data_IF_316287962567
#
_entry.id   IF_316287962567
#
_cell.length_a   1.000
_cell.length_b   1.000
_cell.length_c   1.000
_cell.angle_alpha   90.00
_cell.angle_beta   90.00
_cell.angle_gamma   90.00
#
_symmetry.space_group_name_H-M   'P 1'
#
loop_
_entity.id
_entity.type
_entity.pdbx_description
1 polymer ?
#
# COMPACT_ATOMS: atom_id res chain seq x y z
N UNK A 1 -8.28 5.69 -45.72
CA UNK A 1 -9.28 4.51 -46.51
C UNK A 1 -9.27 3.07 -45.92
N UNK A 2 -10.23 2.71 -44.56
CA UNK A 2 -10.77 1.41 -44.33
C UNK A 2 -12.01 2.12 -43.31
N UNK A 3 -13.04 1.77 -43.91
CA UNK A 3 -14.41 1.61 -43.09
C UNK A 3 -14.73 0.03 -42.28
N UNK A 4 -14.97 0.73 -41.06
CA UNK A 4 -15.36 -0.48 -40.11
C UNK A 4 -16.96 -0.48 -40.26
N UNK A 5 -17.94 -1.58 -40.54
CA UNK A 5 -19.28 -1.35 -40.40
C UNK A 5 -19.05 -2.60 -39.67
N UNK A 6 -20.53 -3.14 -38.27
CA UNK A 6 -21.22 -3.47 -38.07
C UNK A 6 -22.04 -3.30 -36.69
N UNK A 7 -22.87 -2.31 -37.08
CA UNK A 7 -24.03 -2.00 -35.56
C UNK A 7 -24.72 -3.23 -36.51
N UNK A 8 -25.15 -4.56 -35.22
CA UNK A 8 -26.16 -5.49 -35.62
C UNK A 8 -27.25 -4.59 -34.50
N UNK A 9 -28.48 -4.62 -34.91
CA UNK A 9 -29.77 -3.88 -34.54
C UNK A 9 -30.18 -5.06 -33.93
N UNK A 10 -30.62 -5.13 -32.49
CA UNK A 10 -31.35 -6.28 -31.57
C UNK A 10 -32.68 -5.77 -32.28
N UNK A 11 -33.45 -7.10 -32.69
CA UNK A 11 -34.89 -7.13 -33.11
C UNK A 11 -35.67 -6.53 -31.80
N UNK A 12 -36.70 -5.71 -31.68
CA UNK A 12 -37.78 -5.52 -31.04
C UNK A 12 -38.91 -6.47 -31.33
N UNK A 13 -39.35 -7.45 -31.12
CA UNK A 13 -40.58 -7.94 -31.14
C UNK A 13 -40.68 -8.70 -30.09
N UNK A 14 -41.60 -8.46 -29.27
CA UNK A 14 -42.12 -9.24 -28.02
C UNK A 14 -42.90 -8.14 -27.29
N UNK A 15 -44.53 -7.86 -27.62
CA UNK A 15 -44.99 -7.22 -26.43
C UNK A 15 -46.60 -7.49 -27.69
N UNK A 16 -47.37 -8.69 -27.92
CA UNK A 16 -48.74 -8.93 -27.90
C UNK A 16 -49.28 -9.88 -26.82
N UNK A 17 -49.70 -9.65 -25.35
CA UNK A 17 -50.48 -10.44 -25.08
C UNK A 17 -51.74 -9.99 -24.24
N UNK A 18 -53.01 -10.05 -24.64
CA UNK A 18 -54.01 -9.69 -24.31
C UNK A 18 -54.12 -10.34 -22.71
N UNK A 19 -54.57 -8.90 -22.25
CA UNK A 19 -55.26 -8.24 -20.90
C UNK A 19 -56.28 -9.29 -20.09
N UNK A 20 -55.36 -10.60 -19.41
CA UNK A 20 -56.24 -11.46 -18.13
C UNK A 20 -56.74 -10.39 -17.26
N UNK A 21 -57.98 -10.57 -16.56
CA UNK A 21 -58.68 -10.00 -15.47
C UNK A 21 -58.20 -10.76 -14.47
N UNK A 22 -57.48 -10.41 -13.25
CA UNK A 22 -57.08 -11.41 -12.15
C UNK A 22 -58.56 -11.54 -11.42
N UNK A 23 -58.77 -12.79 -11.14
CA UNK A 23 -59.76 -13.42 -10.18
C UNK A 23 -59.31 -13.34 -9.08
N UNK A 24 -60.00 -12.44 -8.12
CA UNK A 24 -59.88 -12.54 -6.51
C UNK A 24 -59.87 -13.38 -5.94
N UNK A 25 -58.34 -14.18 -5.56
CA UNK A 25 -58.58 -15.68 -4.48
C UNK A 25 -58.12 -14.82 -3.11
N UNK A 26 -58.52 -15.13 -2.42
CA UNK A 26 -57.99 -15.18 -0.90
C UNK A 26 -56.72 -15.43 -0.62
N UNK A 27 -55.96 -16.35 -0.76
CA UNK A 27 -54.60 -17.24 -0.58
C UNK A 27 -54.19 -16.50 0.76
N UNK A 28 -54.97 -16.60 2.09
CA UNK A 28 -54.03 -16.23 3.48
C UNK A 28 -52.74 -17.24 3.31
N UNK A 29 -51.74 -16.28 3.29
CA UNK A 29 -50.49 -17.02 3.28
C UNK A 29 -50.64 -17.43 4.82
N UNK A 30 -49.71 -18.73 5.19
CA UNK A 30 -48.96 -18.39 6.52
C UNK A 30 -48.09 -17.30 6.22
N UNK A 31 -47.69 -16.90 7.54
CA UNK A 31 -46.86 -16.31 8.12
C UNK A 31 -45.51 -17.00 8.10
N UNK A 32 -44.62 -16.72 7.04
CA UNK A 32 -43.29 -17.24 7.02
C UNK A 32 -42.73 -15.87 7.30
N UNK A 33 -42.29 -16.35 9.16
CA UNK A 33 -41.41 -15.25 9.30
C UNK A 33 -39.98 -15.11 9.00
N UNK A 34 -40.06 -13.99 8.10
CA UNK A 34 -39.03 -13.10 7.06
C UNK A 34 -37.85 -12.81 8.45
N UNK A 35 -37.51 -13.85 8.94
CA UNK A 35 -35.65 -13.91 9.55
C UNK A 35 -34.95 -12.82 8.93
N UNK A 36 -34.70 -11.82 8.85
CA UNK A 36 -33.73 -11.00 8.23
C UNK A 36 -32.63 -12.19 7.81
N UNK A 37 -32.37 -12.75 6.79
CA UNK A 37 -30.98 -13.09 6.26
C UNK A 37 -30.26 -11.73 6.76
N UNK A 38 -29.87 -11.63 7.70
CA UNK A 38 -28.08 -10.79 7.78
C UNK A 38 -27.11 -11.49 6.78
N UNK A 39 -26.92 -11.27 5.82
CA UNK A 39 -25.64 -11.74 5.32
C UNK A 39 -24.69 -11.49 6.30
N UNK A 40 -24.39 -12.38 7.53
CA UNK A 40 -23.10 -12.23 8.18
C UNK A 40 -21.99 -12.37 6.91
N UNK A 41 -21.45 -11.05 6.76
CA UNK A 41 -20.28 -11.52 6.64
C UNK A 41 -19.33 -12.35 7.33
N UNK A 42 -19.31 -13.90 7.11
CA UNK A 42 -19.14 -14.92 7.69
C UNK A 42 -17.79 -14.75 8.78
N UNK A 43 -18.22 -14.43 10.03
CA UNK A 43 -17.38 -13.94 10.98
C UNK A 43 -16.31 -15.58 10.73
N UNK A 44 -15.15 -15.56 10.66
CA UNK A 44 -13.88 -16.37 10.65
C UNK A 44 -14.74 -17.34 12.02
N UNK A 45 -15.38 -18.21 12.03
CA UNK A 45 -15.88 -19.26 13.16
C UNK A 45 -14.68 -19.69 13.89
N UNK A 46 -13.72 -18.93 14.23
CA UNK A 46 -12.73 -19.31 15.14
C UNK A 46 -13.35 -19.42 16.64
N UNK A 47 -14.70 -20.33 16.69
CA UNK A 47 -14.61 -20.23 17.86
C UNK A 47 -13.51 -21.08 19.46
N UNK A 48 -13.50 -20.85 20.11
CA UNK A 48 -12.24 -21.10 20.64
C UNK A 48 -12.18 -22.91 21.31
N UNK A 49 -13.78 -23.41 21.05
CA UNK A 49 -13.77 -24.93 21.22
C UNK A 49 -13.45 -25.85 20.42
N UNK A 50 -12.84 -25.54 19.18
CA UNK A 50 -12.33 -26.74 18.37
C UNK A 50 -11.09 -26.87 19.03
N UNK A 51 -10.91 -28.37 19.61
CA UNK A 51 -9.96 -28.91 20.04
C UNK A 51 -8.46 -29.25 19.21
N UNK A 52 -8.67 -28.82 17.78
CA UNK A 52 -7.90 -29.08 16.57
C UNK A 52 -7.71 -27.85 15.71
N UNK A 53 -8.08 -26.58 17.11
CA UNK A 53 -7.45 -25.00 16.17
C UNK A 53 -6.07 -24.78 15.26
N UNK A 54 -6.20 -24.90 14.25
CA UNK A 54 -4.81 -25.04 13.56
C UNK A 54 -3.78 -23.89 14.28
N UNK A 55 -2.63 -24.21 14.36
CA UNK A 55 -1.71 -23.21 14.84
C UNK A 55 -1.58 -21.71 14.83
N UNK A 56 -1.80 -21.02 15.17
CA UNK A 56 -1.72 -19.66 15.08
C UNK A 56 -0.04 -18.95 14.68
N UNK A 57 -0.02 -18.03 13.60
CA UNK A 57 1.15 -17.32 13.57
C UNK A 57 1.94 -17.15 14.39
N UNK A 58 3.21 -17.87 14.34
CA UNK A 58 4.34 -17.19 15.17
C UNK A 58 4.69 -15.97 15.17
N UNK A 59 4.47 -15.36 15.84
CA UNK A 59 4.18 -14.07 17.04
C UNK A 59 5.92 -13.33 16.47
N UNK A 60 7.02 -14.01 16.85
CA UNK A 60 8.07 -13.67 16.20
C UNK A 60 8.57 -14.15 15.80
N UNK A 61 7.87 -14.78 14.37
CA UNK A 61 8.46 -14.90 13.15
C UNK A 61 7.54 -13.44 12.20
N UNK A 62 6.57 -13.61 12.56
CA UNK A 62 5.73 -12.11 11.83
C UNK A 62 6.47 -10.99 12.07
N UNK A 63 6.69 -10.52 13.57
CA UNK A 63 7.71 -9.51 13.49
C UNK A 63 8.68 -9.20 13.56
N UNK A 64 9.81 -10.48 12.94
CA UNK A 64 10.81 -10.43 12.50
C UNK A 64 11.08 -10.19 10.60
N UNK A 65 9.52 -11.00 10.13
CA UNK A 65 9.41 -10.56 9.15
C UNK A 65 8.94 -9.13 8.69
N UNK A 66 8.64 -8.41 9.50
CA UNK A 66 7.67 -7.11 9.74
C UNK A 66 9.05 -6.22 9.70
N UNK A 67 10.06 -6.28 10.44
CA UNK A 67 11.13 -5.69 10.76
C UNK A 67 12.51 -6.17 9.74
N UNK A 68 12.15 -6.90 9.11
CA UNK A 68 13.38 -7.21 8.27
C UNK A 68 12.91 -6.72 6.96
N UNK A 69 11.57 -6.63 6.44
CA UNK A 69 10.87 -5.67 5.45
C UNK A 69 11.25 -4.66 5.26
N UNK A 70 11.08 -3.58 6.56
CA UNK A 70 11.53 -2.04 6.93
C UNK A 70 13.07 -1.91 6.59
N UNK A 71 13.93 -3.08 7.01
CA UNK A 71 14.68 -2.62 7.18
C UNK A 71 15.55 -3.01 5.95
N UNK A 72 14.87 -3.64 4.93
CA UNK A 72 15.40 -4.23 3.41
C UNK A 72 15.03 -2.80 2.92
N UNK A 73 13.81 -2.53 2.57
CA UNK A 73 13.20 -1.07 2.49
C UNK A 73 14.43 0.17 2.88
N UNK A 74 14.80 0.67 4.10
CA UNK A 74 15.34 1.37 4.39
C UNK A 74 16.86 1.15 3.95
N UNK A 75 17.71 0.13 3.89
CA UNK A 75 18.86 -0.25 3.31
C UNK A 75 18.65 0.28 1.78
N UNK A 76 17.84 0.03 1.26
CA UNK A 76 17.82 -0.04 -0.30
C UNK A 76 17.19 1.45 -1.10
N UNK A 77 16.82 2.42 0.02
CA UNK A 77 16.93 3.75 -0.01
C UNK A 77 17.70 4.70 0.47
N UNK A 78 18.23 4.16 1.45
CA UNK A 78 19.28 4.84 2.35
C UNK A 78 20.52 5.07 1.93
N UNK A 79 21.02 3.63 1.54
CA UNK A 79 22.20 3.68 0.76
C UNK A 79 22.48 4.18 -0.63
N UNK A 80 21.35 4.50 -1.40
CA UNK A 80 21.40 4.94 -2.85
C UNK A 80 21.60 6.64 -2.66
N UNK A 81 21.23 7.12 -0.98
CA UNK A 81 21.65 8.92 -0.56
C UNK A 81 22.90 8.84 0.36
N UNK A 82 23.51 8.10 0.71
CA UNK A 82 24.62 7.84 1.68
C UNK A 82 25.90 7.71 0.80
N UNK A 83 25.55 6.91 -0.17
CA UNK A 83 26.84 6.69 -1.25
C UNK A 83 26.81 6.95 -3.00
N UNK A 84 28.02 7.62 -3.01
CA UNK A 84 27.63 7.83 -4.49
C UNK A 84 28.21 6.49 -5.47
N UNK A 85 27.35 5.80 -5.78
CA UNK A 85 27.73 4.11 -6.57
C UNK A 85 28.55 5.06 -7.86
N UNK A 86 29.09 3.84 -8.55
CA UNK A 86 29.72 4.44 -9.86
C UNK A 86 28.78 4.15 -11.13
N UNK A 87 28.57 5.33 -12.29
CA UNK A 87 28.31 5.19 -13.72
C UNK A 87 27.75 3.74 -13.96
N UNK A 88 27.21 2.99 -14.53
CA UNK A 88 27.28 1.84 -15.15
C UNK A 88 27.00 1.92 -16.52
N UNK A 89 27.41 1.48 -17.64
CA UNK A 89 27.34 1.84 -18.99
C UNK A 89 27.28 3.12 -19.89
N UNK A 90 27.77 4.04 -19.86
CA UNK A 90 27.62 5.14 -19.54
C UNK A 90 26.56 6.03 -18.94
N UNK A 91 26.29 7.23 -19.03
CA UNK A 91 25.82 7.73 -18.25
C UNK A 91 24.10 7.25 -18.24
N UNK A 92 24.06 6.27 -18.88
CA UNK A 92 22.46 5.46 -18.83
C UNK A 92 22.14 4.53 -17.67
N UNK A 93 22.87 4.31 -16.71
CA UNK A 93 22.79 3.86 -15.36
C UNK A 93 23.65 4.47 -14.05
N UNK A 94 23.19 5.39 -13.15
CA UNK A 94 24.03 5.07 -11.92
C UNK A 94 23.76 3.86 -10.67
N UNK A 95 24.80 3.26 -10.55
CA UNK A 95 24.87 1.92 -9.60
C UNK A 95 23.84 2.29 -8.36
N UNK A 96 23.24 3.90 -8.00
CA UNK A 96 22.52 4.37 -7.22
C UNK A 96 20.85 4.17 -7.77
N UNK A 97 20.40 3.80 -9.21
CA UNK A 97 19.35 3.67 -10.16
C UNK A 97 19.22 2.22 -9.70
N UNK A 98 20.03 1.33 -9.82
CA UNK A 98 20.16 -0.16 -9.67
C UNK A 98 19.49 -0.48 -8.10
N UNK A 99 20.55 0.10 -7.36
CA UNK A 99 20.49 -0.60 -5.83
C UNK A 99 18.84 -0.08 -5.45
N UNK A 100 18.04 0.65 -5.63
CA UNK A 100 16.98 1.20 -5.83
C UNK A 100 15.87 0.45 -6.42
N UNK A 101 16.61 -0.06 -7.59
CA UNK A 101 15.66 -1.08 -8.88
C UNK A 101 15.57 -2.74 -8.02
N UNK A 102 16.34 -2.66 -6.98
CA UNK A 102 16.44 -4.09 -6.34
C UNK A 102 16.11 -4.01 -5.25
N UNK A 103 15.28 -3.02 -4.30
CA UNK A 103 14.29 -2.33 -3.71
C UNK A 103 13.38 -3.86 -3.74
N UNK A 104 12.45 -3.65 -4.29
CA UNK A 104 11.10 -4.29 -3.99
C UNK A 104 11.52 -5.66 -4.93
N UNK A 105 12.43 -6.06 -5.15
CA UNK A 105 12.95 -7.46 -5.52
C UNK A 105 13.40 -8.24 -4.90
N UNK A 106 13.74 -7.50 -3.72
CA UNK A 106 14.02 -8.25 -2.34
C UNK A 106 13.04 -7.98 -1.09
N UNK A 107 12.26 -7.07 -1.04
CA UNK A 107 11.15 -6.79 -0.29
C UNK A 107 10.42 -7.46 -0.71
N UNK A 108 9.59 -7.55 -1.85
CA UNK A 108 8.16 -8.20 -2.08
C UNK A 108 8.14 -9.94 -1.54
N UNK A 109 9.51 -10.19 -2.04
CA UNK A 109 9.63 -12.34 -1.24
C UNK A 109 9.04 -12.16 0.34
N UNK A 110 9.77 -10.61 1.01
CA UNK A 110 9.43 -10.44 2.88
C UNK A 110 7.90 -10.32 3.00
N UNK A 111 7.59 -9.44 1.73
CA UNK A 111 6.03 -9.37 2.26
C UNK A 111 4.87 -10.23 2.19
N UNK A 112 5.79 -11.06 1.05
CA UNK A 112 4.99 -12.11 0.46
C UNK A 112 5.04 -13.66 2.11
N UNK A 113 6.10 -13.36 2.35
CA UNK A 113 6.07 -14.49 3.44
C UNK A 113 5.68 -13.90 4.81
N UNK A 114 5.25 -12.79 5.24
CA UNK A 114 4.33 -12.16 5.82
C UNK A 114 2.98 -12.72 5.46
N UNK A 115 2.51 -13.01 4.48
CA UNK A 115 1.12 -13.58 3.97
C UNK A 115 0.95 -14.89 4.54
N UNK A 116 2.49 -15.36 4.09
CA UNK A 116 2.22 -17.17 4.21
C UNK A 116 2.06 -17.33 5.83
N UNK A 117 2.74 -16.74 6.58
CA UNK A 117 2.91 -16.50 8.59
C UNK A 117 1.48 -16.75 8.26
N UNK A 118 0.56 -15.80 7.97
CA UNK A 118 -0.96 -15.86 8.02
C UNK A 118 -1.68 -17.07 8.51
N UNK A 119 -0.81 -17.93 7.38
CA UNK A 119 -1.74 -19.18 7.32
C UNK A 119 -3.15 -19.08 6.24
N UNK A 120 -3.47 -18.35 5.61
CA UNK A 120 -4.66 -17.89 5.01
C UNK A 120 -4.50 -18.79 3.70
N UNK A 121 -3.34 -19.05 3.23
CA UNK A 121 -3.54 -20.26 1.87
C UNK A 121 -3.86 -21.60 2.56
N UNK A 122 -3.61 -22.05 3.36
CA UNK A 122 -3.98 -23.22 4.39
C UNK A 122 -5.53 -23.47 4.47
N UNK A 123 -5.64 -21.87 5.82
CA UNK A 123 -6.94 -22.17 6.45
C UNK A 123 -8.51 -21.16 6.04
N UNK A 124 -7.79 -19.92 5.42
CA UNK A 124 -9.24 -19.47 4.59
C UNK A 124 -10.23 -20.21 3.53
N UNK A 125 -11.10 -19.39 3.92
CA UNK A 125 -12.48 -19.93 2.73
C UNK A 125 -11.64 -19.80 1.32
N UNK A 126 -12.00 -20.77 0.31
CA UNK A 126 -11.31 -20.72 -1.35
C UNK A 126 -11.59 -19.08 -1.42
N UNK A 127 -12.71 -18.27 -1.21
CA UNK A 127 -13.06 -17.02 -1.54
C UNK A 127 -11.81 -15.73 -0.69
N UNK A 128 -11.77 -15.96 0.62
CA UNK A 128 -11.08 -15.34 1.08
C UNK A 128 -9.34 -15.62 0.50
N UNK A 129 -9.05 -16.62 -0.13
CA UNK A 129 -7.35 -17.10 -0.26
C UNK A 129 -7.64 -16.33 -1.79
N UNK A 130 -8.90 -16.63 -2.71
CA UNK A 130 -8.65 -15.86 -3.95
C UNK A 130 -8.90 -14.15 -3.82
N UNK A 131 -9.35 -13.60 -2.55
CA UNK A 131 -9.31 -12.15 -2.30
C UNK A 131 -8.35 -11.55 -1.98
N UNK A 132 -7.82 -12.25 -1.12
CA UNK A 132 -6.31 -11.71 -0.21
C UNK A 132 -5.05 -12.04 -1.42
N UNK A 133 -5.48 -13.12 -1.93
CA UNK A 133 -4.33 -13.39 -3.42
C UNK A 133 -4.55 -12.48 -4.18
N UNK A 134 -5.43 -12.14 -5.06
CA UNK A 134 -5.64 -10.91 -5.68
C UNK A 134 -5.10 -9.87 -5.74
N UNK A 135 -5.80 -9.44 -4.07
CA UNK A 135 -5.70 -8.48 -4.00
C UNK A 135 -3.96 -7.54 -3.49
N UNK A 136 -3.41 -8.47 -3.35
CA UNK A 136 -1.91 -8.80 -2.79
C UNK A 136 -1.13 -8.45 -4.28
N UNK A 137 -1.40 -9.23 -4.96
CA UNK A 137 -0.68 -9.60 -6.61
C UNK A 137 -1.19 -8.23 -6.99
N UNK A 138 -2.06 -7.60 -7.21
CA UNK A 138 -2.79 -6.25 -7.80
C UNK A 138 -1.82 -5.13 -7.34
N UNK A 139 -1.59 -5.01 -5.76
CA UNK A 139 -1.26 -4.23 -4.92
C UNK A 139 0.60 -4.22 -5.39
N UNK A 140 1.11 -5.30 -5.28
CA UNK A 140 2.61 -5.67 -5.87
C UNK A 140 3.08 -5.40 -7.03
N UNK A 141 1.98 -5.71 -7.67
CA UNK A 141 1.93 -5.15 -9.45
C UNK A 141 1.83 -3.34 -9.50
N UNK A 142 1.40 -3.17 -9.00
CA UNK A 142 1.12 -1.68 -9.16
C UNK A 142 2.57 -0.65 -7.68
N UNK A 143 3.08 -1.37 -7.09
CA UNK A 143 3.95 -0.98 -6.54
C UNK A 143 5.66 -1.53 -7.23
N UNK A 144 5.58 -2.59 -8.00
CA UNK A 144 6.88 -3.23 -8.93
C UNK A 144 7.14 -1.79 -10.44
N UNK A 145 5.28 -1.84 -10.50
CA UNK A 145 5.29 -1.06 -12.10
C UNK A 145 5.83 1.18 -11.31
N UNK A 146 5.38 1.35 -9.95
CA UNK A 146 6.21 2.50 -9.97
C UNK A 146 7.38 2.14 -9.86
N UNK A 147 8.28 1.30 -9.12
CA UNK A 147 9.86 1.47 -9.23
C UNK A 147 10.12 1.31 -10.62
N UNK A 148 9.39 0.60 -11.44
CA UNK A 148 10.02 0.43 -13.02
C UNK A 148 9.87 1.74 -13.51
N UNK A 149 8.30 2.46 -13.57
CA UNK A 149 8.80 3.67 -13.90
C UNK A 149 9.70 4.88 -13.22
N UNK A 150 9.84 4.66 -11.79
CA UNK A 150 11.19 5.66 -11.48
C UNK A 150 12.63 5.20 -12.42
N UNK A 151 12.71 3.92 -12.37
CA UNK A 151 14.39 3.38 -12.99
C UNK A 151 14.07 4.04 -14.46
N UNK A 152 12.90 3.97 -15.21
CA UNK A 152 13.21 4.16 -16.59
C UNK A 152 13.07 5.62 -16.38
N UNK A 153 12.69 6.81 -15.47
CA UNK A 153 12.71 7.92 -16.01
C UNK A 153 13.99 8.22 -15.60
N UNK A 154 14.64 7.86 -14.74
CA UNK A 154 16.35 7.86 -14.33
C UNK A 154 16.72 8.20 -15.14
N UNK A 155 16.96 6.38 -16.03
CA UNK A 155 17.87 6.33 -17.08
C UNK A 155 17.23 6.84 -18.16
N UNK A 156 16.27 7.34 -18.37
CA UNK A 156 16.11 8.87 -19.48
C UNK A 156 16.78 10.10 -19.39
N UNK A 157 16.30 10.12 -17.96
CA UNK A 157 16.87 11.55 -17.62
C UNK A 157 18.32 11.77 -17.78
N UNK A 158 19.31 10.81 -16.81
CA UNK A 158 20.91 11.47 -17.00
C UNK A 158 21.60 11.33 -18.28
N UNK A 159 21.22 10.74 -19.30
CA UNK A 159 21.75 11.26 -20.40
C UNK A 159 21.40 12.54 -21.34
N UNK A 160 20.19 12.76 -20.81
CA UNK A 160 19.31 13.91 -21.20
C UNK A 160 20.07 15.03 -20.43
N UNK A 161 20.12 14.86 -19.29
CA UNK A 161 20.74 16.22 -18.49
C UNK A 161 22.38 16.26 -19.08
N UNK A 162 23.16 15.28 -19.25
CA UNK A 162 24.50 15.52 -19.26
C UNK A 162 24.45 15.97 -20.88
N UNK A 163 23.85 15.61 -22.32
CA UNK A 163 23.40 16.41 -23.27
C UNK A 163 23.47 17.82 -23.31
N UNK A 164 22.56 17.92 -22.47
CA UNK A 164 22.38 19.48 -22.05
C UNK A 164 23.26 20.57 -21.38
N UNK A 165 24.17 19.85 -20.08
CA UNK A 165 24.96 20.26 -19.89
C UNK A 165 26.57 20.02 -20.58
N UNK A 166 26.51 19.60 -21.99
CA UNK A 166 27.52 19.48 -22.77
C UNK A 166 27.41 20.42 -23.70
N UNK A 167 26.18 20.92 -23.86
CA UNK A 167 25.35 21.52 -25.02
C UNK A 167 24.69 22.78 -24.56
N UNK A 168 25.36 24.09 -23.72
CA UNK A 168 24.09 24.94 -23.36
C UNK A 168 23.85 26.11 -23.96
N UNK A 169 24.15 25.89 -25.14
CA UNK A 169 23.78 26.95 -26.50
C UNK A 169 22.80 26.37 -26.94
N UNK A 170 22.64 25.17 -26.86
CA UNK A 170 21.28 24.37 -27.54
C UNK A 170 20.17 24.63 -26.74
N UNK A 171 20.55 24.53 -25.56
CA UNK A 171 19.26 24.60 -24.49
C UNK A 171 19.27 25.56 -24.30
N UNK A 172 19.68 26.93 -24.50
CA UNK A 172 19.14 28.17 -24.25
C UNK A 172 18.60 28.43 -25.57
N UNK A 173 18.41 27.87 -27.02
CA UNK A 173 18.18 28.04 -27.84
C UNK A 173 16.45 27.76 -28.25
N UNK A 174 16.22 26.14 -27.17
CA UNK A 174 15.16 25.42 -27.18
C UNK A 174 14.85 24.68 -26.22
N UNK A 175 13.75 25.61 -26.07
CA UNK A 175 12.63 25.61 -24.23
C UNK A 175 12.44 23.86 -24.33
N UNK A 176 11.98 23.04 -25.65
CA UNK A 176 12.05 21.60 -25.36
C UNK A 176 12.78 21.08 -24.79
N UNK A 177 14.58 21.59 -24.33
CA UNK A 177 15.38 20.49 -23.37
C UNK A 177 14.93 20.65 -21.70
N UNK A 178 14.33 21.99 -21.71
CA UNK A 178 14.07 22.04 -20.32
C UNK A 178 12.48 22.01 -19.95
N UNK A 179 11.67 21.33 -20.95
CA UNK A 179 10.36 21.21 -20.79
C UNK A 179 10.17 19.42 -20.90
N UNK A 180 11.21 18.65 -21.27
CA UNK A 180 10.88 17.61 -21.08
C UNK A 180 12.11 17.26 -20.02
N UNK A 181 12.70 17.56 -19.57
CA UNK A 181 13.90 17.67 -18.58
C UNK A 181 12.41 17.46 -16.98
N UNK A 182 11.76 18.66 -17.47
CA UNK A 182 10.74 19.07 -16.44
C UNK A 182 9.76 17.86 -16.31
N UNK A 183 9.36 17.31 -17.43
CA UNK A 183 8.21 16.22 -17.85
C UNK A 183 8.84 14.86 -17.22
N UNK A 184 9.50 14.52 -17.37
CA UNK A 184 10.38 13.29 -17.26
C UNK A 184 10.37 13.52 -15.64
N UNK A 185 11.14 14.27 -15.22
CA UNK A 185 11.51 14.53 -13.57
C UNK A 185 9.88 14.74 -13.15
N UNK A 186 9.18 15.55 -13.28
CA UNK A 186 8.32 16.37 -12.25
C UNK A 186 6.91 15.16 -12.39
N UNK A 187 6.77 14.69 -13.85
CA UNK A 187 5.03 13.73 -14.15
C UNK A 187 5.84 11.88 -14.00
N UNK A 188 6.62 11.82 -14.77
CA UNK A 188 7.44 10.42 -14.36
C UNK A 188 7.68 10.13 -13.37
N UNK A 189 8.94 10.40 -12.69
CA UNK A 189 9.60 10.29 -11.60
C UNK A 189 8.89 10.82 -10.15
N UNK A 190 8.13 11.62 -10.37
CA UNK A 190 7.83 12.22 -8.70
C UNK A 190 6.60 11.93 -8.96
N UNK A 191 5.62 12.34 -9.86
CA UNK A 191 4.16 11.97 -10.03
C UNK A 191 3.32 10.82 -10.38
N UNK A 192 3.71 10.12 -11.32
CA UNK A 192 3.19 9.06 -11.42
C UNK A 192 4.26 7.27 -10.24
N UNK A 193 5.66 7.68 -10.69
CA UNK A 193 6.26 6.49 -9.81
C UNK A 193 5.94 6.66 -8.61
N UNK A 194 6.54 7.82 -7.80
CA UNK A 194 6.24 7.72 -6.39
C UNK A 194 4.76 7.06 -5.99
N UNK A 195 4.00 7.93 -6.56
CA UNK A 195 2.61 7.86 -6.16
C UNK A 195 2.31 6.25 -6.20
N UNK A 196 2.62 6.04 -7.28
CA UNK A 196 2.17 4.30 -7.52
C UNK A 196 2.76 3.70 -6.60
N UNK A 197 4.22 3.58 -6.46
CA UNK A 197 4.96 3.53 -5.20
C UNK A 197 4.05 3.13 -3.92
N UNK A 198 4.16 4.55 -3.52
CA UNK A 198 3.14 4.54 -2.32
C UNK A 198 1.76 4.21 -2.32
N UNK A 199 0.84 3.80 -3.27
CA UNK A 199 -0.40 3.34 -3.54
C UNK A 199 0.19 2.02 -3.04
N UNK A 200 0.77 1.29 -3.95
CA UNK A 200 1.11 -0.21 -3.79
C UNK A 200 1.63 -0.73 -2.62
N UNK A 201 2.18 0.21 -2.23
CA UNK A 201 2.98 -0.31 -0.59
C UNK A 201 1.37 -0.38 0.42
N UNK A 202 0.94 1.01 0.52
CA UNK A 202 -0.53 1.40 1.22
C UNK A 202 -1.17 -0.12 1.07
N UNK A 203 -1.50 -0.53 -0.40
CA UNK A 203 -2.63 -1.67 -0.47
C UNK A 203 -1.79 -2.95 -0.21
N UNK A 204 -0.42 -3.20 0.27
CA UNK A 204 0.01 -4.34 0.89
C UNK A 204 0.05 -3.96 2.28
N UNK A 205 0.06 -2.96 2.76
CA UNK A 205 -0.42 -2.73 3.82
C UNK A 205 -1.57 -3.30 4.29
N UNK A 206 -2.72 -2.41 3.86
CA UNK A 206 -4.11 -3.03 3.82
C UNK A 206 -4.29 -4.36 3.89
N UNK A 207 -4.03 -5.28 2.88
CA UNK A 207 -3.83 -6.63 2.57
C UNK A 207 -3.64 -7.33 3.87
N UNK A 208 -2.31 -6.97 4.56
CA UNK A 208 -1.72 -7.65 5.63
C UNK A 208 -2.49 -6.99 6.67
N UNK A 209 -2.71 -5.86 7.09
CA UNK A 209 -3.48 -5.49 8.17
C UNK A 209 -5.03 -6.69 7.88
N UNK A 210 -5.15 -6.33 7.04
CA UNK A 210 -6.53 -7.51 7.13
C UNK A 210 -7.00 -8.79 7.30
N UNK A 211 -5.55 -9.33 6.80
CA UNK A 211 -5.20 -11.04 7.62
C UNK A 211 -5.44 -11.26 8.77
N UNK A 212 -4.48 -10.30 9.32
CA UNK A 212 -4.00 -10.52 11.11
C UNK A 212 -5.60 -10.13 11.47
N UNK A 213 -5.80 -9.53 11.29
CA UNK A 213 -7.65 -8.45 11.90
C UNK A 213 -8.21 -9.04 13.00
N UNK A 214 -7.98 -10.55 12.87
CA UNK A 214 -8.52 -11.59 13.78
C UNK A 214 -7.54 -12.56 14.73
N UNK A 215 -6.25 -12.25 14.56
CA UNK A 215 -5.27 -12.63 15.35
C UNK A 215 -5.27 -12.23 16.60
N UNK A 216 -4.92 -13.32 17.79
CA UNK A 216 -4.71 -12.77 18.61
C UNK A 216 -3.62 -13.52 20.08
N UNK A 217 -2.61 -12.86 19.81
CA UNK A 217 -1.38 -13.68 20.62
C UNK A 217 -0.48 -12.28 21.09
N UNK A 218 -1.04 -11.98 22.67
CA UNK A 218 -0.08 -11.12 23.27
C UNK A 218 1.62 -11.34 23.52
N UNK A 219 2.66 -10.72 23.57
CA UNK A 219 3.77 -10.48 23.31
C UNK A 219 3.82 -10.75 24.83
N UNK A 220 4.78 -12.44 24.98
CA UNK A 220 5.11 -12.97 26.03
C UNK A 220 6.37 -12.65 26.33
N UNK A 221 7.50 -12.46 25.30
CA UNK A 221 8.66 -12.71 25.13
C UNK A 221 9.20 -10.88 25.30
N UNK A 222 10.16 -10.62 26.01
CA UNK A 222 10.85 -9.22 25.81
C UNK A 222 11.49 -9.35 24.57
N UNK A 223 12.13 -10.53 23.45
CA UNK A 223 12.21 -10.11 22.52
C UNK A 223 11.37 -9.55 21.46
N UNK A 224 9.91 -10.31 21.55
CA UNK A 224 8.95 -10.19 20.63
C UNK A 224 8.29 -8.49 20.96
N UNK A 225 8.56 -7.88 21.90
CA UNK A 225 8.45 -6.71 22.47
C UNK A 225 9.54 -5.50 21.76
N UNK A 226 10.74 -5.97 21.87
CA UNK A 226 11.51 -5.17 21.16
C UNK A 226 11.48 -5.28 19.46
N UNK A 227 11.30 -6.42 18.79
CA UNK A 227 10.79 -6.71 17.48
C UNK A 227 10.12 -5.60 17.29
N UNK A 228 8.71 -5.83 18.20
CA UNK A 228 7.57 -4.84 18.12
C UNK A 228 7.67 -3.72 17.88
N UNK A 229 8.53 -3.15 18.62
CA UNK A 229 9.18 -1.52 19.04
C UNK A 229 10.08 -1.00 17.89
N UNK A 230 11.11 -2.00 17.60
CA UNK A 230 11.71 -1.97 16.57
C UNK A 230 11.36 -1.87 14.97
N UNK A 231 10.13 -2.51 14.84
CA UNK A 231 9.73 -2.73 13.78
C UNK A 231 8.77 -1.61 13.21
N UNK A 232 7.88 -0.83 14.35
CA UNK A 232 6.78 0.21 14.41
C UNK A 232 7.97 1.40 14.19
N UNK A 233 8.88 1.26 15.01
CA UNK A 233 9.76 2.57 14.92
C UNK A 233 10.41 2.56 13.73
N UNK A 234 11.00 2.09 12.84
CA UNK A 234 11.61 1.67 11.53
C UNK A 234 10.03 2.30 10.61
N UNK A 235 9.14 1.49 10.82
CA UNK A 235 8.23 1.58 9.64
C UNK A 235 7.57 3.24 9.90
N UNK A 236 7.53 3.32 10.77
CA UNK A 236 6.78 5.28 11.56
C UNK A 236 7.65 6.00 10.71
N UNK A 237 9.23 5.69 11.17
CA UNK A 237 9.62 6.96 10.41
C UNK A 237 10.12 6.62 8.75
N UNK A 238 10.21 5.40 8.10
CA UNK A 238 10.51 5.32 6.82
C UNK A 238 8.75 5.92 6.27
N UNK A 239 7.89 6.05 6.84
CA UNK A 239 6.61 6.87 6.31
C UNK A 239 6.78 8.18 6.59
N UNK A 240 7.21 8.72 7.45
CA UNK A 240 7.71 9.98 8.01
C UNK A 240 8.14 10.66 7.41
N UNK A 241 9.79 10.23 6.87
CA UNK A 241 10.79 10.52 5.77
C UNK A 241 10.50 10.82 4.45
N UNK A 242 9.47 9.30 4.11
CA UNK A 242 9.23 10.09 2.27
C UNK A 242 8.00 11.02 2.53
N UNK A 243 7.37 11.25 3.88
CA UNK A 243 6.29 12.33 3.38
C UNK A 243 6.99 13.60 3.59
N UNK A 244 7.89 13.80 4.28
CA UNK A 244 9.03 15.40 4.09
C UNK A 244 9.54 15.76 2.65
N UNK A 245 10.11 14.20 1.79
CA UNK A 245 10.87 14.35 0.64
C UNK A 245 10.12 14.39 -0.57
N UNK A 246 8.76 14.23 -0.44
CA UNK A 246 7.52 14.18 -1.69
C UNK A 246 7.12 15.13 -1.91
N UNK A 247 6.71 16.02 -2.86
CA UNK A 247 5.89 16.82 -3.48
C UNK A 247 4.53 16.82 -2.97
N UNK A 248 3.89 17.37 -1.53
CA UNK A 248 2.41 16.62 -1.12
C UNK A 248 2.50 15.75 -0.31
N UNK A 249 3.80 14.94 -0.11
CA UNK A 249 3.88 14.18 0.60
C UNK A 249 3.07 14.19 1.97
N UNK A 250 3.44 15.28 2.70
CA UNK A 250 2.82 15.74 3.85
C UNK A 250 1.09 15.48 4.15
N UNK A 251 0.35 15.92 2.89
CA UNK A 251 -0.64 15.93 2.74
C UNK A 251 -1.44 14.52 2.75
N UNK A 252 -0.59 13.59 1.51
CA UNK A 252 -0.87 12.52 1.87
C UNK A 252 -0.71 11.50 2.88
N UNK A 253 0.45 11.64 3.42
CA UNK A 253 0.81 11.33 4.30
C UNK A 253 -0.11 11.02 5.38
N UNK A 254 -0.68 12.47 5.88
CA UNK A 254 -2.00 13.08 7.10
C UNK A 254 -3.08 11.93 6.40
N UNK A 255 -3.51 11.82 5.03
CA UNK A 255 -4.75 11.37 4.43
C UNK A 255 -4.87 10.12 4.77
N UNK A 256 -3.46 9.31 4.89
CA UNK A 256 -3.11 7.82 5.29
C UNK A 256 -3.37 7.61 6.74
N UNK A 257 -2.88 8.30 7.34
CA UNK A 257 -2.55 8.12 9.01
C UNK A 257 -3.97 8.67 9.48
N UNK A 258 -4.33 9.63 9.09
CA UNK A 258 -5.68 10.04 9.78
C UNK A 258 -7.09 8.97 9.03
N UNK A 259 -7.01 8.53 7.46
CA UNK A 259 -8.42 8.17 7.30
C UNK A 259 -8.22 6.44 7.98
N UNK A 260 -6.88 5.71 7.26
CA UNK A 260 -6.70 4.70 7.33
C UNK A 260 -6.09 4.23 9.15
N UNK A 261 -5.23 4.94 9.23
CA UNK A 261 -4.77 4.62 10.71
C UNK A 261 -5.50 4.45 12.01
N UNK A 262 -6.17 5.90 12.07
CA UNK A 262 -6.93 6.22 12.96
C UNK A 262 -8.38 6.39 12.88
N UNK A 263 -8.99 6.52 11.67
CA UNK A 263 -10.37 6.29 11.04
C UNK A 263 -10.66 4.35 10.83
N UNK A 264 -9.77 3.78 10.21
CA UNK A 264 -10.33 2.35 9.80
C UNK A 264 -9.20 1.41 10.91
N UNK A 265 -7.93 1.63 11.37
CA UNK A 265 -7.62 0.40 12.15
C UNK A 265 -7.63 0.50 13.44
N UNK A 266 -7.62 2.08 14.35
CA UNK A 266 -7.90 2.25 14.94
C UNK A 266 -9.27 2.76 15.59
N UNK A 267 -10.18 2.81 14.58
CA UNK A 267 -11.50 2.23 15.18
C UNK A 267 -12.31 1.47 14.70
N UNK A 268 -11.25 0.17 14.26
CA UNK A 268 -11.87 -1.38 14.38
C UNK A 268 -11.07 -1.58 15.73
N UNK A 269 -9.87 -0.99 16.05
CA UNK A 269 -9.49 -2.05 17.56
C UNK A 269 -10.08 -1.63 18.55
N UNK A 270 -10.78 -0.12 18.80
CA UNK A 270 -11.71 0.06 19.78
C UNK A 270 -12.94 -0.34 19.83
N UNK A 271 -13.72 -0.66 18.87
CA UNK A 271 -14.84 -1.13 18.52
C UNK A 271 -14.55 -3.04 19.17
N UNK A 272 -13.53 -3.56 18.70
CA UNK A 272 -13.66 -4.94 18.74
C UNK A 272 -13.18 -5.63 20.43
N UNK A 273 -11.98 -4.55 20.88
CA UNK A 273 -11.38 -4.14 22.07
C UNK A 273 -11.85 -4.28 23.53
N UNK A 274 -12.66 -2.59 22.71
CA UNK A 274 -12.36 -1.46 23.84
C UNK A 274 -11.24 -1.29 24.42
N UNK A 275 -11.42 -0.99 25.85
CA UNK A 275 -10.56 -0.51 27.04
C UNK A 275 -9.31 -1.26 26.66
N UNK A 276 -9.34 -2.58 25.93
CA UNK A 276 -7.98 -3.69 26.11
C UNK A 276 -7.86 -3.14 24.99
N UNK A 277 -8.04 -2.46 23.78
CA UNK A 277 -7.21 -1.86 22.39
C UNK A 277 -5.75 -1.94 22.83
N UNK A 278 -5.40 -0.97 24.14
CA UNK A 278 -4.45 -0.57 24.55
C UNK A 278 -3.41 -1.24 25.07
N UNK A 279 -3.56 -2.48 25.79
CA UNK A 279 -3.15 -3.44 25.99
C UNK A 279 -2.23 -4.43 24.86
N UNK A 280 -0.60 -4.30 25.38
CA UNK A 280 0.11 -4.11 23.89
C UNK A 280 0.06 -5.86 23.79
N UNK A 281 0.69 -5.99 22.21
CA UNK A 281 0.36 -7.11 22.09
C UNK A 281 -0.51 -7.75 21.54
N UNK A 282 -1.67 -6.97 22.15
CA UNK A 282 -3.21 -8.38 21.85
C UNK A 282 -3.56 -8.50 20.35
N UNK A 283 -3.32 -7.36 19.88
CA UNK A 283 -4.01 -7.39 18.16
C UNK A 283 -2.48 -7.09 17.65
N UNK A 284 -0.84 -7.55 17.69
CA UNK A 284 0.34 -7.35 17.75
C UNK A 284 0.28 -6.52 16.20
N UNK A 285 0.08 -6.93 15.29
CA UNK A 285 0.03 -6.90 13.46
C UNK A 285 -0.76 -5.22 13.20
N UNK A 286 -2.35 -4.99 14.08
CA UNK A 286 -2.74 -4.29 13.92
C UNK A 286 -2.47 -2.85 14.68
N UNK A 287 -1.82 -3.09 16.14
CA UNK A 287 -1.05 -2.16 16.48
C UNK A 287 0.00 -1.43 16.14
N UNK A 288 1.25 -2.52 15.81
CA UNK A 288 2.20 -2.35 14.71
C UNK A 288 2.06 -0.92 13.78
N UNK A 289 0.90 -1.49 13.00
CA UNK A 289 0.89 -0.54 12.14
C UNK A 289 -0.12 0.91 12.62
N UNK A 290 -1.21 0.81 13.61
CA UNK A 290 -1.79 1.99 14.27
C UNK A 290 -0.34 3.02 15.11
N UNK A 291 0.33 2.32 15.39
CA UNK A 291 1.88 2.93 16.21
C UNK A 291 2.75 3.44 15.62
N UNK A 292 3.12 3.07 14.56
CA UNK A 292 4.06 3.23 12.97
C UNK A 292 3.20 4.75 12.74
N UNK A 293 2.07 4.65 12.39
CA UNK A 293 1.15 5.89 11.73
C UNK A 293 1.11 6.56 12.83
N UNK A 294 1.06 6.67 14.46
CA UNK A 294 1.42 7.61 15.49
C UNK A 294 2.30 8.34 15.10
N UNK A 295 3.30 7.19 15.07
CA UNK A 295 5.07 7.98 15.06
C UNK A 295 4.98 8.59 13.58
N UNK A 296 4.70 8.71 12.67
CA UNK A 296 4.42 9.17 11.15
C UNK A 296 3.65 10.87 11.64
N UNK A 297 2.64 10.26 11.74
CA UNK A 297 1.99 11.52 12.50
C UNK A 297 2.55 12.63 13.12
N UNK A 298 3.63 12.42 14.16
CA UNK A 298 3.88 13.44 14.94
C UNK A 298 5.12 14.03 14.28
N UNK A 299 5.62 13.17 13.39
CA UNK A 299 6.94 13.84 12.57
C UNK A 299 6.50 14.91 11.17
N UNK A 300 5.46 14.43 10.80
CA UNK A 300 4.45 15.20 9.79
C UNK A 300 4.16 16.57 10.12
N UNK A 301 3.58 16.39 11.57
CA UNK A 301 2.93 17.52 12.08
C UNK A 301 4.19 18.08 12.30
N UNK A 302 5.27 17.75 12.80
CA UNK A 302 6.40 18.57 13.25
C UNK A 302 6.83 19.20 12.41
N UNK A 303 7.19 18.57 10.77
CA UNK A 303 7.83 19.52 9.57
C UNK A 303 6.96 20.48 9.31
N UNK A 304 5.23 20.08 8.96
CA UNK A 304 4.47 20.88 8.86
C UNK A 304 4.81 22.43 9.72
N UNK A 305 5.18 21.99 11.16
CA UNK A 305 5.11 23.19 11.89
C UNK A 305 6.61 23.81 11.37
N UNK A 306 7.35 23.70 11.55
CA UNK A 306 8.75 23.78 11.25
C UNK A 306 8.59 24.52 9.88
N UNK A 307 8.37 23.84 8.66
CA UNK A 307 8.18 24.60 7.55
C UNK A 307 6.90 25.60 6.96
N UNK A 308 6.49 25.87 8.00
CA UNK A 308 5.14 26.66 8.23
C UNK A 308 4.22 26.57 7.54
N UNK A 309 3.91 25.02 6.66
CA UNK A 309 2.83 24.93 5.82
C UNK A 309 3.12 23.37 5.32
N UNK A 310 2.60 23.24 4.12
CA UNK A 310 2.70 22.21 3.18
C UNK A 310 4.06 21.96 2.27
N UNK A 311 5.45 22.42 2.38
CA UNK A 311 6.57 22.15 1.69
C UNK A 311 6.55 21.11 1.76
N UNK A 312 7.64 20.05 0.56
CA UNK A 312 8.94 19.43 0.71
C UNK A 312 9.96 19.89 1.47
N UNK A 313 11.04 18.99 1.36
CA UNK A 313 12.39 19.28 1.87
C UNK A 313 13.10 20.89 0.78
N UNK A 314 12.40 20.16 -0.52
CA UNK A 314 13.48 20.42 -1.77
C UNK A 314 12.78 21.96 -1.71
N UNK A 315 11.35 22.21 -1.63
CA UNK A 315 10.38 23.53 -2.15
C UNK A 315 10.75 24.43 -0.39
N UNK A 316 11.78 23.75 0.56
CA UNK A 316 11.65 24.44 1.94
C UNK A 316 13.20 24.85 1.78
N UNK A 317 14.03 24.81 0.72
CA UNK A 317 15.22 25.20 0.56
C UNK A 317 16.83 24.44 1.64
N UNK A 318 16.07 23.06 2.14
CA UNK A 318 16.70 22.16 2.55
C UNK A 318 17.73 21.55 1.58
N UNK A 319 18.89 21.92 1.68
CA UNK A 319 19.70 20.55 0.62
C UNK A 319 20.89 20.00 1.71
N UNK A 320 20.73 18.06 1.32
CA UNK A 320 21.69 17.55 2.04
C UNK A 320 22.70 17.28 1.01
#
# INVERSE_FOLDING_TARGET
MASSPYLEAVPTSFLDQPNHKPSSHSITMPQQEYSASTSSILPLAYGPDSPEGPAQPKTRRVLSLLLATNLCTLIFTVVPVLVELPNIKGNWYVGNDVIRLLEPIVAMPLYFAVILESGIFSRGSTKEKYLVGTLFMISAAIYQQGAGFHSAANMFKHPFVDFMDENPDLVSQYSFFNDFRTWVRTDWEHGISHYMYAAGGILMAFVIAYLYRNVHDPMRSSIDKVLFAAATLVYGLIIGSVAIEFPKGSIVALILVVVYGFGVIGSFLFRREGKQARRLGRRYVLQYYLLAYMIAFIIVLGWIGHVRGFGNREDSGIKF
#
